data_IF_544935533083
#
_entry.id   IF_544935533083
#
_cell.length_a   1.000
_cell.length_b   1.000
_cell.length_c   1.000
_cell.angle_alpha   90.00
_cell.angle_beta   90.00
_cell.angle_gamma   90.00
#
_symmetry.space_group_name_H-M   'P 1'
#
loop_
_entity.id
_entity.type
_entity.pdbx_description
1 polymer ?
#
# COMPACT_ATOMS: atom_id res chain seq x y z
N UNK A 1 23.81 -13.47 27.25
CA UNK A 1 22.24 -13.68 26.56
C UNK A 1 22.89 -13.32 25.19
N UNK A 2 22.68 -14.42 24.10
CA UNK A 2 22.85 -14.35 22.96
C UNK A 2 21.81 -13.59 22.27
N UNK A 3 22.61 -12.26 21.67
CA UNK A 3 22.35 -11.27 21.08
C UNK A 3 21.80 -12.19 19.83
N UNK A 4 20.99 -12.40 18.94
CA UNK A 4 20.57 -12.97 17.59
C UNK A 4 21.27 -11.72 16.63
N UNK A 5 21.79 -12.26 15.94
CA UNK A 5 22.85 -11.31 14.92
C UNK A 5 22.03 -10.67 14.23
N UNK A 6 21.69 -9.02 13.99
CA UNK A 6 20.70 -8.25 13.48
C UNK A 6 20.79 -8.09 12.39
N UNK A 7 20.00 -8.66 11.42
CA UNK A 7 19.67 -8.71 10.09
C UNK A 7 19.71 -7.28 9.35
N UNK A 8 21.35 -7.02 8.57
CA UNK A 8 21.51 -5.80 7.98
C UNK A 8 19.84 -5.16 7.18
N UNK A 9 19.39 -4.24 7.46
CA UNK A 9 18.65 -3.44 6.76
C UNK A 9 19.27 -3.20 5.26
N UNK A 10 18.58 -3.37 4.41
CA UNK A 10 18.89 -2.51 2.90
C UNK A 10 19.02 -1.13 3.15
N UNK A 11 19.67 -0.53 2.05
CA UNK A 11 19.70 1.16 2.00
C UNK A 11 17.88 1.36 1.88
N UNK A 12 17.67 2.35 2.23
CA UNK A 12 16.78 3.23 2.26
C UNK A 12 16.23 3.62 0.37
N UNK A 13 14.64 2.45 0.65
CA UNK A 13 14.15 3.01 -1.09
C UNK A 13 13.31 3.69 -0.94
N UNK A 14 13.08 4.85 -1.20
CA UNK A 14 11.74 5.89 -1.13
C UNK A 14 10.81 5.22 -2.11
N UNK A 15 11.38 4.64 -3.50
CA UNK A 15 10.14 3.92 -4.54
C UNK A 15 9.66 2.81 -4.57
N UNK A 16 10.99 1.91 -3.55
CA UNK A 16 10.25 0.52 -3.24
C UNK A 16 9.15 0.82 -2.06
N UNK A 17 9.63 1.84 -1.13
CA UNK A 17 8.28 1.99 -0.34
C UNK A 17 6.70 2.36 -0.55
N UNK A 18 6.93 3.05 -1.98
CA UNK A 18 6.13 3.71 -2.67
C UNK A 18 5.37 2.60 -3.70
N UNK A 19 6.23 1.26 -3.98
CA UNK A 19 5.53 0.51 -4.54
C UNK A 19 4.80 -0.59 -3.79
N UNK A 20 5.52 -0.86 -2.29
CA UNK A 20 5.39 -1.56 -1.65
C UNK A 20 3.87 -1.04 -1.10
N UNK A 21 3.59 0.17 -0.90
CA UNK A 21 2.49 0.87 -0.25
C UNK A 21 1.33 0.68 -1.29
N UNK A 22 1.46 0.86 -2.79
CA UNK A 22 0.19 1.08 -3.79
C UNK A 22 -0.01 -0.61 -3.76
N UNK A 23 0.89 -1.73 -3.28
CA UNK A 23 0.93 -2.68 -4.11
C UNK A 23 -0.48 -3.21 -2.43
N UNK A 24 0.08 -3.08 -1.42
CA UNK A 24 -0.49 -3.44 -0.08
C UNK A 24 -2.44 -2.32 -0.34
N UNK A 25 -2.35 -1.17 -0.80
CA UNK A 25 -3.87 -0.51 -0.90
C UNK A 25 -4.47 -1.19 -2.10
N UNK A 26 -3.83 -2.05 -3.04
CA UNK A 26 -4.34 -2.50 -4.18
C UNK A 26 -5.14 -4.19 -3.62
N UNK A 27 -4.03 -4.64 -2.96
CA UNK A 27 -4.54 -5.61 -2.05
C UNK A 27 -5.97 -5.87 -0.52
N UNK A 28 -6.06 -4.68 -0.18
CA UNK A 28 -6.97 -4.05 0.40
C UNK A 28 -8.43 -3.89 -0.17
N UNK A 29 -7.97 -3.57 -1.62
CA UNK A 29 -9.14 -3.62 -2.64
C UNK A 29 -9.62 -4.66 -2.83
N UNK A 30 -8.82 -5.45 -2.98
CA UNK A 30 -9.52 -6.76 -3.64
C UNK A 30 -10.29 -7.45 -2.65
N UNK A 31 -9.38 -6.93 -1.34
CA UNK A 31 -10.01 -7.86 -0.21
C UNK A 31 -11.34 -7.04 -0.03
N UNK A 32 -11.70 -5.73 -0.27
CA UNK A 32 -13.12 -5.42 0.16
C UNK A 32 -12.77 -4.60 0.99
N UNK A 33 -11.65 -4.03 1.70
CA UNK A 33 -11.87 -3.44 3.05
C UNK A 33 -12.13 -1.88 2.48
N UNK A 34 -12.35 -1.40 1.29
CA UNK A 34 -12.87 0.17 0.38
C UNK A 34 -12.94 -0.52 -1.16
N UNK A 35 -13.98 0.26 -1.62
CA UNK A 35 -14.44 0.13 -2.96
C UNK A 35 -13.67 0.82 -3.97
N UNK A 36 -13.18 1.80 -3.51
CA UNK A 36 -11.69 2.80 -4.57
C UNK A 36 -11.16 2.95 -3.57
N UNK A 37 -9.81 4.09 -4.13
CA UNK A 37 -9.23 5.17 -3.66
C UNK A 37 -9.50 6.54 -3.27
N UNK A 38 -10.53 6.32 -3.74
CA UNK A 38 -11.40 7.51 -3.59
C UNK A 38 -11.90 7.45 -2.32
N UNK A 39 -12.81 6.51 -1.80
CA UNK A 39 -12.89 5.74 -0.67
C UNK A 39 -12.43 5.93 0.56
N UNK A 40 -10.75 5.17 0.17
CA UNK A 40 -9.80 5.07 1.19
C UNK A 40 -9.54 6.89 1.28
N UNK A 41 -9.01 7.33 0.36
CA UNK A 41 -8.63 8.60 0.64
C UNK A 41 -9.43 9.91 1.30
N UNK A 42 -11.00 9.35 0.78
CA UNK A 42 -11.95 10.19 2.24
C UNK A 42 -11.89 9.94 3.12
N UNK A 43 -11.88 8.55 3.78
CA UNK A 43 -11.49 7.92 5.17
C UNK A 43 -10.87 8.62 5.83
N UNK A 44 -9.43 8.95 4.91
CA UNK A 44 -8.12 9.29 5.75
C UNK A 44 -8.20 10.78 5.78
N UNK A 45 -9.35 11.76 5.24
CA UNK A 45 -9.07 13.30 5.25
C UNK A 45 -7.82 13.84 4.28
N UNK A 46 -7.88 12.57 2.84
CA UNK A 46 -6.71 12.87 2.16
C UNK A 46 -7.34 14.10 0.90
N UNK A 47 -6.47 14.65 0.58
CA UNK A 47 -7.07 15.63 -0.77
C UNK A 47 -7.13 14.69 -1.31
N UNK A 48 -7.88 15.09 -2.74
CA UNK A 48 -8.52 14.27 -3.78
C UNK A 48 -7.39 14.22 -4.91
N UNK A 49 -6.65 15.38 -5.04
CA UNK A 49 -5.32 15.42 -5.97
C UNK A 49 -4.73 14.59 -5.21
N UNK A 50 -4.35 14.55 -4.41
CA UNK A 50 -3.15 13.44 -3.71
C UNK A 50 -3.74 11.82 -4.19
N UNK A 51 -4.87 11.96 -3.76
CA UNK A 51 -5.23 9.96 -4.30
C UNK A 51 -4.83 10.07 -5.64
N UNK A 52 -5.54 11.22 -6.35
CA UNK A 52 -4.75 10.91 -7.76
C UNK A 52 -3.48 10.44 -8.27
N UNK A 53 -2.57 11.46 -7.29
CA UNK A 53 -1.55 11.13 -7.12
C UNK A 53 -0.73 10.45 -7.44
N UNK A 54 -1.33 9.69 -5.82
CA UNK A 54 -0.25 8.42 -5.42
C UNK A 54 -1.01 7.46 -6.46
N UNK A 55 -2.17 7.30 -6.68
CA UNK A 55 -2.91 6.07 -7.94
C UNK A 55 -1.92 6.10 -8.70
N UNK A 56 -1.13 7.20 -9.47
CA UNK A 56 -0.71 7.18 -10.59
C UNK A 56 0.91 6.90 -10.37
N UNK A 57 1.61 6.72 -8.53
CA UNK A 57 2.75 6.50 -8.67
C UNK A 57 3.96 7.64 -8.78
N UNK A 58 2.64 9.00 -8.26
CA UNK A 58 3.40 10.33 -8.48
C UNK A 58 3.38 11.01 -7.17
N UNK A 59 3.75 10.07 -6.14
CA UNK A 59 3.19 10.88 -4.56
C UNK A 59 3.62 9.68 -3.74
N UNK A 60 4.89 10.54 -3.06
CA UNK A 60 5.19 9.15 -2.12
C UNK A 60 4.56 9.26 -1.06
N UNK A 61 4.44 7.60 -0.17
CA UNK A 61 3.96 7.07 0.97
C UNK A 61 5.09 7.85 2.38
N UNK A 62 4.50 8.77 2.85
CA UNK A 62 5.02 9.29 4.07
C UNK A 62 4.10 8.65 5.20
N UNK A 63 5.27 8.35 6.78
CA UNK A 63 4.85 8.11 7.71
C UNK A 63 3.42 8.37 7.94
N UNK A 64 2.89 9.21 7.94
CA UNK A 64 1.64 9.89 8.67
C UNK A 64 0.48 9.22 7.73
N UNK A 65 0.37 9.02 6.35
CA UNK A 65 -0.19 8.48 5.49
C UNK A 65 -0.32 7.00 5.77
N UNK A 66 0.91 6.54 5.96
CA UNK A 66 0.71 4.93 6.33
C UNK A 66 0.57 5.01 7.53
N UNK A 67 0.64 5.36 8.62
CA UNK A 67 -0.18 5.17 9.85
C UNK A 67 -1.48 5.71 9.88
N UNK A 68 -2.23 6.64 9.35
CA UNK A 68 -3.39 6.85 9.51
C UNK A 68 -4.16 5.66 8.13
N UNK A 69 -3.43 4.70 7.16
CA UNK A 69 -4.35 3.86 6.58
C UNK A 69 -3.87 2.68 7.25
N UNK A 70 -3.19 2.42 8.37
CA UNK A 70 -2.99 1.38 9.19
C UNK A 70 -4.16 1.21 10.20
N UNK A 71 -4.19 2.40 10.68
CA UNK A 71 -5.64 2.72 11.99
C UNK A 71 -6.62 2.74 11.26
N UNK A 72 -6.98 3.14 10.01
CA UNK A 72 -8.48 2.95 9.81
C UNK A 72 -8.71 1.34 8.89
N UNK A 73 -7.70 1.05 8.43
CA UNK A 73 -7.52 -0.06 7.99
C UNK A 73 -6.22 -1.25 8.25
N UNK A 74 -6.85 -1.23 9.79
CA UNK A 74 -5.70 -2.67 10.19
C UNK A 74 -5.54 -4.26 9.33
N UNK A 75 -6.16 -4.36 8.23
CA UNK A 75 -5.04 -5.18 7.57
C UNK A 75 -4.30 -5.03 6.78
N UNK A 76 -3.61 -3.40 6.97
CA UNK A 76 -2.61 -3.09 5.77
C UNK A 76 -1.63 -3.18 6.85
N UNK A 77 -0.20 -4.08 5.80
CA UNK A 77 1.05 -4.47 6.48
C UNK A 77 2.04 -3.31 6.70
N UNK A 78 1.83 -2.85 8.03
CA UNK A 78 2.91 -1.37 7.62
C UNK A 78 4.06 -1.91 7.96
N UNK A 79 4.81 -3.20 8.50
CA UNK A 79 6.23 -3.85 7.81
C UNK A 79 6.28 -3.81 7.06
N UNK A 80 5.71 -4.80 5.97
CA UNK A 80 5.77 -5.23 4.90
C UNK A 80 6.15 -3.77 4.11
N UNK A 81 5.29 -2.66 4.41
CA UNK A 81 5.32 -1.82 3.47
C UNK A 81 6.97 -1.15 3.74
N UNK A 82 6.87 -0.75 5.29
CA UNK A 82 8.51 -0.15 5.28
C UNK A 82 9.68 -0.78 5.70
N UNK A 83 9.74 -2.68 5.76
CA UNK A 83 10.83 -3.30 5.55
C UNK A 83 10.76 -4.19 4.44
N UNK A 84 9.58 -4.72 3.83
CA UNK A 84 9.62 -5.53 2.71
C UNK A 84 10.36 -7.22 3.05
N UNK A 85 10.86 -7.78 2.27
CA UNK A 85 10.93 -9.34 2.32
C UNK A 85 11.83 -9.03 3.14
N UNK A 86 13.31 -8.22 3.71
CA UNK A 86 14.23 -8.34 4.16
C UNK A 86 13.43 -9.19 5.55
N UNK A 87 12.45 -8.55 6.10
CA UNK A 87 11.78 -9.11 7.08
C UNK A 87 10.21 -10.29 7.18
N UNK A 88 9.56 -10.26 5.82
CA UNK A 88 8.57 -10.16 5.68
C UNK A 88 8.26 -11.54 5.01
N UNK A 89 9.02 -11.86 4.24
CA UNK A 89 9.12 -12.98 2.78
C UNK A 89 8.12 -13.13 2.01
N UNK A 90 7.47 -11.91 1.93
CA UNK A 90 6.66 -11.33 0.50
C UNK A 90 7.89 -10.69 -0.32
N UNK A 91 7.07 -11.21 -1.89
CA UNK A 91 8.02 -10.84 -3.03
C UNK A 91 8.34 -9.18 -2.96
N UNK A 92 9.23 -9.17 -3.24
CA UNK A 92 9.46 -7.61 -3.48
C UNK A 92 8.71 -6.65 -5.26
N UNK A 93 7.86 -5.71 -4.71
CA UNK A 93 7.01 -5.61 -6.52
C UNK A 93 8.28 -4.90 -7.09
N UNK A 94 8.51 -5.75 -8.58
CA UNK A 94 8.90 -4.99 -9.77
C UNK A 94 8.27 -3.79 -10.23
N UNK A 95 7.23 -4.05 -10.42
CA UNK A 95 6.04 -2.30 -10.99
C UNK A 95 4.61 -2.58 -9.67
N UNK A 96 4.27 -0.70 -10.13
CA UNK A 96 3.33 -0.52 -9.26
C UNK A 96 2.15 -1.19 -9.77
N UNK A 97 1.46 -1.50 -9.39
CA UNK A 97 -0.44 -2.43 -9.83
C UNK A 97 -0.76 -1.49 -11.16
N UNK A 98 -0.84 -2.10 -12.21
CA UNK A 98 -1.27 -1.58 -13.57
C UNK A 98 -2.90 -1.16 -13.02
N UNK A 99 -3.00 0.12 -12.68
CA UNK A 99 -4.66 0.22 -13.06
C UNK A 99 -5.06 1.31 -14.03
N UNK A 100 -6.39 0.13 -14.39
CA UNK A 100 -7.12 1.11 -15.58
C UNK A 100 -7.46 2.30 -14.80
N UNK A 101 -7.62 3.75 -15.41
CA UNK A 101 -8.18 4.98 -14.94
C UNK A 101 -9.85 4.30 -15.32
N UNK A 102 -10.45 3.98 -13.84
CA UNK A 102 -11.56 4.28 -13.98
C UNK A 102 -12.73 3.18 -14.51
N UNK A 103 -12.46 2.04 -13.94
CA UNK A 103 -13.34 0.80 -14.38
C UNK A 103 -13.57 0.38 -12.36
N UNK A 104 -15.01 0.18 -12.34
CA UNK A 104 -15.79 -0.50 -11.12
C UNK A 104 -15.60 -1.89 -11.50
N UNK A 105 -14.56 -2.62 -10.86
CA UNK A 105 -14.65 -4.31 -10.85
C UNK A 105 -15.70 -4.31 -9.74
N UNK A 106 -17.12 -4.22 -10.77
CA UNK A 106 -17.64 -5.71 -9.56
C UNK A 106 -18.23 -6.28 -10.48
N UNK A 107 -17.45 -7.67 -10.45
CA UNK A 107 -17.79 -8.71 -11.37
C UNK A 107 -19.54 -9.31 -10.80
N UNK A 108 -20.16 -9.39 -12.20
CA UNK A 108 -21.65 -10.09 -11.72
C UNK A 108 -21.32 -11.31 -10.81
N UNK A 109 -22.46 -11.41 -9.95
CA UNK A 109 -22.56 -12.40 -9.18
C UNK A 109 -23.56 -13.44 -10.26
N UNK A 110 -23.09 -14.62 -10.80
CA UNK A 110 -23.56 -15.66 -11.38
C UNK A 110 -24.41 -16.30 -10.68
N UNK A 111 -25.57 -16.42 -11.35
CA UNK A 111 -26.88 -17.04 -10.81
C UNK A 111 -26.49 -18.19 -11.16
#
# INVERSE_FOLDING_TARGET
MLTAPATPLPAYDQAQVDKRFLVELDRLLQAGAFTSYREWGLTLGVNPNYVAAIAAGRYHCNLKLLYDTVRHFPGCDFNYVVFGSAIYARPEPKEAPKRALGRRTKAPIST
#
